data_IF_761202873941
#
_entry.id   IF_761202873941
#
_cell.length_a   1.000
_cell.length_b   1.000
_cell.length_c   1.000
_cell.angle_alpha   90.00
_cell.angle_beta   90.00
_cell.angle_gamma   90.00
#
_symmetry.space_group_name_H-M   'P 1'
#
loop_
_entity.id
_entity.type
_entity.pdbx_description
1 polymer ?
#
# COMPACT_ATOMS: atom_id res chain seq x y z
N UNK A 1 10.54 -24.25 -9.72
CA UNK A 1 11.42 -25.21 -8.87
C UNK A 1 10.24 -25.62 -7.71
N UNK A 2 9.87 -26.11 -7.65
CA UNK A 2 9.31 -27.01 -6.32
C UNK A 2 9.71 -28.21 -5.66
N UNK A 3 9.78 -27.30 -4.54
CA UNK A 3 11.32 -28.03 -3.62
C UNK A 3 10.03 -29.79 -3.31
N UNK A 4 10.33 -30.65 -3.75
CA UNK A 4 9.22 -31.47 -3.22
C UNK A 4 9.61 -31.59 -1.50
N UNK A 5 8.90 -31.85 -0.53
CA UNK A 5 9.22 -32.58 0.92
C UNK A 5 9.65 -34.02 0.79
N UNK A 6 10.94 -33.35 1.14
CA UNK A 6 11.30 -35.11 1.31
C UNK A 6 10.08 -35.78 2.48
N UNK A 7 10.08 -36.70 2.54
CA UNK A 7 9.48 -37.93 3.10
C UNK A 7 10.13 -38.07 4.49
N UNK A 8 9.33 -38.23 5.54
CA UNK A 8 10.56 -38.17 6.82
C UNK A 8 11.04 -39.96 6.80
N UNK A 9 12.28 -39.65 7.42
CA UNK A 9 12.85 -41.02 7.59
C UNK A 9 12.06 -41.51 8.74
N UNK A 10 11.67 -42.64 8.77
CA UNK A 10 11.06 -43.45 9.23
C UNK A 10 11.94 -44.72 10.16
N UNK A 11 12.98 -44.23 11.22
CA UNK A 11 13.69 -45.04 12.04
C UNK A 11 12.53 -45.71 12.90
N UNK A 12 12.99 -47.38 12.34
CA UNK A 12 12.29 -48.59 12.85
C UNK A 12 13.48 -48.32 13.78
N UNK A 13 13.16 -49.00 15.45
CA UNK A 13 13.77 -50.29 15.60
C UNK A 13 14.81 -49.46 17.31
N UNK A 14 14.31 -48.48 17.53
CA UNK A 14 14.69 -48.64 19.25
C UNK A 14 15.06 -47.13 19.81
N UNK A 15 13.74 -47.03 21.07
CA UNK A 15 13.61 -46.22 21.38
C UNK A 15 14.90 -44.61 22.16
N UNK A 16 15.73 -45.16 21.56
CA UNK A 16 17.42 -44.21 21.82
C UNK A 16 17.17 -42.81 21.37
N UNK A 17 16.40 -42.60 22.28
CA UNK A 17 16.83 -40.72 21.57
C UNK A 17 18.17 -40.45 22.24
N UNK A 18 19.19 -39.61 21.47
CA UNK A 18 20.74 -38.97 21.35
C UNK A 18 20.35 -38.09 23.15
N UNK A 19 21.69 -38.22 23.81
CA UNK A 19 21.39 -37.52 25.04
C UNK A 19 21.21 -36.29 24.38
N UNK A 20 22.23 -35.62 23.53
CA UNK A 20 21.57 -34.06 23.17
C UNK A 20 20.40 -33.71 22.50
N UNK A 21 19.98 -34.86 22.13
CA UNK A 21 18.34 -34.48 21.59
C UNK A 21 17.28 -34.40 22.98
N UNK A 22 17.95 -35.22 24.23
CA UNK A 22 17.41 -35.12 25.32
C UNK A 22 18.00 -33.54 26.18
N UNK A 23 18.71 -32.96 25.90
CA UNK A 23 19.52 -32.16 26.55
C UNK A 23 18.43 -30.87 25.71
N UNK A 24 18.75 -31.08 24.22
CA UNK A 24 17.74 -30.09 23.75
C UNK A 24 16.19 -29.97 23.97
N UNK A 25 15.79 -31.16 24.54
CA UNK A 25 14.72 -30.88 24.83
C UNK A 25 14.43 -30.68 26.29
N UNK A 26 14.64 -30.75 26.57
CA UNK A 26 15.02 -30.16 28.50
C UNK A 26 15.31 -29.31 28.59
N UNK A 27 15.79 -28.09 27.65
CA UNK A 27 15.88 -26.72 27.90
C UNK A 27 15.12 -26.43 26.97
N UNK A 28 14.09 -26.78 26.28
CA UNK A 28 13.02 -25.92 25.25
C UNK A 28 12.56 -25.73 26.74
N UNK A 29 11.69 -24.07 26.10
CA UNK A 29 10.68 -24.12 26.74
C UNK A 29 8.95 -24.71 26.30
N UNK A 30 8.57 -24.33 27.55
CA UNK A 30 6.95 -25.01 26.97
C UNK A 30 6.17 -24.40 25.95
N UNK A 31 6.37 -25.22 24.58
CA UNK A 31 5.81 -24.40 23.33
C UNK A 31 4.46 -23.93 23.30
N UNK A 32 3.59 -24.36 24.08
CA UNK A 32 2.56 -24.55 24.65
C UNK A 32 1.70 -22.87 24.56
N UNK A 33 3.05 -22.17 24.82
CA UNK A 33 2.81 -21.07 25.21
C UNK A 33 3.60 -19.57 23.68
N UNK A 34 4.41 -20.99 23.16
CA UNK A 34 4.77 -20.22 22.47
C UNK A 34 4.21 -19.72 21.34
N UNK A 35 3.56 -18.87 20.97
CA UNK A 35 2.58 -18.21 19.91
C UNK A 35 2.86 -18.89 18.83
N UNK A 36 2.46 -19.69 18.19
CA UNK A 36 1.88 -20.76 16.84
C UNK A 36 1.45 -19.91 15.85
N UNK A 37 2.23 -19.54 15.05
CA UNK A 37 1.50 -19.22 13.89
C UNK A 37 0.38 -20.55 13.33
N UNK A 38 -1.01 -20.23 14.28
CA UNK A 38 -2.03 -20.86 13.57
C UNK A 38 -2.54 -20.41 11.87
N UNK A 39 -2.51 -21.65 11.64
CA UNK A 39 -3.28 -21.10 9.78
C UNK A 39 -4.57 -20.54 10.04
N UNK A 40 -4.86 -19.79 9.94
CA UNK A 40 -6.02 -18.58 9.53
C UNK A 40 -7.44 -19.29 9.86
N UNK A 41 -7.45 -18.41 11.36
CA UNK A 41 -8.19 -17.60 12.14
C UNK A 41 -9.21 -16.63 10.77
N UNK A 42 -10.57 -16.62 10.68
CA UNK A 42 -11.42 -16.11 10.27
C UNK A 42 -11.63 -14.60 10.66
N UNK A 43 -11.59 -14.71 12.23
CA UNK A 43 -11.28 -13.62 12.73
C UNK A 43 -10.37 -12.56 13.05
N UNK A 44 -8.78 -13.17 12.67
CA UNK A 44 -8.14 -12.41 12.42
C UNK A 44 -8.23 -11.69 10.97
N UNK A 45 -8.88 -12.04 10.03
CA UNK A 45 -9.21 -11.13 8.74
C UNK A 45 -10.19 -10.22 9.22
N UNK A 46 -11.17 -10.19 9.97
CA UNK A 46 -12.05 -9.93 10.05
C UNK A 46 -11.87 -8.45 10.75
N UNK A 47 -10.50 -8.98 12.30
CA UNK A 47 -10.15 -7.41 12.95
C UNK A 47 -9.35 -6.79 11.68
N UNK A 48 -8.76 -7.06 10.82
CA UNK A 48 -7.63 -6.62 9.92
C UNK A 48 -8.41 -5.71 9.06
N UNK A 49 -9.92 -6.59 8.42
CA UNK A 49 -10.53 -5.06 7.26
C UNK A 49 -11.62 -4.19 8.08
N UNK A 50 -11.91 -4.19 9.86
CA UNK A 50 -12.50 -3.10 10.39
C UNK A 50 -11.22 -2.54 10.38
N UNK A 51 -10.20 -2.45 11.02
CA UNK A 51 -9.17 -1.57 11.05
C UNK A 51 -8.66 -0.79 9.59
N UNK A 52 -8.67 -1.77 8.53
CA UNK A 52 -8.63 -0.88 7.06
C UNK A 52 -9.73 -0.28 6.58
N UNK A 53 -11.16 -0.60 7.12
CA UNK A 53 -12.00 0.35 6.57
C UNK A 53 -12.37 1.77 8.07
N UNK A 54 -11.90 1.59 9.19
CA UNK A 54 -11.77 2.43 10.00
C UNK A 54 -10.69 3.52 9.53
N UNK A 55 -9.94 3.12 8.59
CA UNK A 55 -8.03 3.83 8.64
C UNK A 55 -8.70 4.49 7.49
N UNK A 56 -9.24 4.10 6.66
CA UNK A 56 -9.79 4.52 5.30
C UNK A 56 -11.27 5.98 5.51
N UNK A 57 -12.21 5.83 6.58
CA UNK A 57 -13.17 6.22 7.07
C UNK A 57 -12.21 7.62 7.67
N UNK A 58 -11.50 7.81 8.68
CA UNK A 58 -10.38 8.48 9.61
C UNK A 58 -10.07 9.44 8.40
N UNK A 59 -9.61 8.98 7.10
CA UNK A 59 -8.53 9.62 6.35
C UNK A 59 -9.58 10.60 4.95
N UNK A 60 -10.85 9.48 4.95
CA UNK A 60 -11.94 10.37 4.48
C UNK A 60 -12.35 11.51 5.37
N UNK A 61 -12.38 11.48 6.55
CA UNK A 61 -13.22 12.26 7.72
C UNK A 61 -11.80 13.57 7.58
N UNK A 62 -11.03 13.05 7.85
CA UNK A 62 -9.93 14.10 7.45
C UNK A 62 -9.26 15.39 6.11
N UNK A 63 -9.76 14.31 5.41
CA UNK A 63 -10.09 15.22 3.97
C UNK A 63 -11.25 15.69 3.93
N UNK A 64 -12.31 15.90 4.79
CA UNK A 64 -13.80 16.54 4.81
C UNK A 64 -13.47 17.69 5.49
N UNK A 65 -12.36 17.89 6.83
CA UNK A 65 -12.24 18.64 7.74
C UNK A 65 -11.41 19.23 7.27
N UNK A 66 -10.25 19.02 5.96
CA UNK A 66 -9.34 19.95 5.38
C UNK A 66 -10.45 21.24 5.24
N UNK A 67 -9.51 22.26 5.19
CA UNK A 67 -9.90 23.51 4.48
C UNK A 67 -11.17 22.84 3.19
N UNK A 68 -11.99 24.06 2.85
CA UNK A 68 -12.75 23.43 1.97
C UNK A 68 -11.77 23.65 0.66
N UNK A 69 -11.14 22.72 -0.72
CA UNK A 69 -10.33 23.81 -1.60
C UNK A 69 -11.38 23.85 -2.63
N UNK A 70 -11.59 25.32 -2.89
CA UNK A 70 -12.68 25.82 -3.82
C UNK A 70 -12.72 24.92 -5.07
N UNK A 71 -13.67 23.72 -5.85
CA UNK A 71 -12.99 23.49 -7.27
C UNK A 71 -12.94 24.20 -7.98
N UNK A 72 -12.00 24.64 -8.91
CA UNK A 72 -11.26 25.39 -9.59
C UNK A 72 -12.88 25.64 -10.69
N UNK A 73 -13.48 27.04 -11.49
CA UNK A 73 -14.13 27.03 -11.92
C UNK A 73 -14.06 25.94 -13.52
N UNK A 74 -13.27 26.01 -13.78
CA UNK A 74 -13.00 25.23 -14.87
C UNK A 74 -12.00 24.08 -15.52
N UNK A 75 -11.86 23.14 -16.57
CA UNK A 75 -11.28 22.34 -16.60
C UNK A 75 -9.86 22.49 -16.86
N UNK A 76 -8.86 22.28 -16.62
CA UNK A 76 -7.80 22.29 -17.27
C UNK A 76 -7.51 22.19 -18.60
N UNK A 77 -8.24 20.90 -19.29
CA UNK A 77 -7.76 20.13 -20.50
C UNK A 77 -9.23 20.71 -21.72
N UNK A 78 -10.33 21.12 -20.99
CA UNK A 78 -11.48 21.99 -22.08
C UNK A 78 -12.12 23.21 -21.48
N UNK A 79 -11.64 23.60 -20.51
CA UNK A 79 -12.11 24.86 -19.93
C UNK A 79 -13.16 25.12 -19.24
N UNK A 80 -14.29 23.87 -19.78
CA UNK A 80 -15.89 24.03 -19.21
C UNK A 80 -15.70 23.77 -17.60
N UNK A 81 -16.99 24.25 -17.18
CA UNK A 81 -17.37 24.02 -15.57
C UNK A 81 -17.28 22.95 -15.20
N UNK A 82 -16.29 22.60 -13.88
CA UNK A 82 -15.88 21.25 -13.44
C UNK A 82 -16.77 20.87 -12.48
N UNK A 83 -17.68 20.84 -13.15
CA UNK A 83 -19.21 19.97 -11.93
C UNK A 83 -18.48 18.54 -11.87
N UNK A 84 -18.47 18.24 -10.58
CA UNK A 84 -18.33 16.76 -9.70
C UNK A 84 -17.38 16.05 -10.58
N UNK A 85 -15.94 16.10 -10.30
CA UNK A 85 -15.18 15.29 -11.19
C UNK A 85 -14.29 14.15 -9.99
N UNK A 86 -14.73 13.30 -10.52
CA UNK A 86 -13.99 11.84 -9.70
C UNK A 86 -12.70 12.13 -9.76
N UNK A 87 -11.92 12.89 -10.28
CA UNK A 87 -10.23 13.31 -10.17
C UNK A 87 -10.45 14.39 -8.62
N UNK A 88 -11.42 14.93 -9.53
CA UNK A 88 -11.17 16.01 -8.42
C UNK A 88 -11.53 15.84 -6.70
N UNK A 89 -12.58 15.22 -6.45
CA UNK A 89 -13.13 14.38 -5.67
C UNK A 89 -11.92 13.65 -4.74
N UNK A 90 -11.24 12.53 -5.49
CA UNK A 90 -10.44 11.75 -5.13
C UNK A 90 -8.90 12.16 -4.64
N UNK A 91 -8.14 13.01 -5.84
CA UNK A 91 -6.59 13.42 -5.86
C UNK A 91 -6.95 15.21 -5.97
N UNK A 92 -8.26 16.02 -6.24
CA UNK A 92 -8.22 17.41 -6.30
C UNK A 92 -7.10 17.77 -7.74
N UNK A 93 -7.27 16.92 -8.55
CA UNK A 93 -7.25 17.15 -9.81
C UNK A 93 -8.26 17.65 -10.82
N UNK A 94 -8.10 18.72 -11.14
CA UNK A 94 -8.92 19.75 -11.88
C UNK A 94 -9.18 19.10 -13.21
N UNK A 95 -9.82 18.07 -13.46
CA UNK A 95 -9.85 17.42 -15.26
C UNK A 95 -11.56 16.92 -15.29
N UNK A 96 -12.06 17.08 -15.91
CA UNK A 96 -13.12 16.52 -15.55
C UNK A 96 -13.36 15.16 -16.41
N UNK A 97 -14.46 14.22 -16.30
CA UNK A 97 -14.35 12.82 -16.33
C UNK A 97 -14.10 12.53 -18.09
N UNK A 98 -15.32 13.64 -18.87
CA UNK A 98 -14.58 13.37 -20.28
C UNK A 98 -13.32 13.32 -20.72
N UNK A 99 -12.42 14.26 -20.37
CA UNK A 99 -11.05 14.66 -20.47
C UNK A 99 -10.13 13.35 -19.61
N UNK A 100 -11.10 12.47 -18.53
CA UNK A 100 -10.37 11.34 -18.11
C UNK A 100 -9.33 10.48 -18.91
N UNK A 101 -8.20 11.01 -19.79
CA UNK A 101 -7.23 9.81 -19.73
C UNK A 101 -6.56 8.37 -19.00
N UNK A 102 -7.71 7.63 -19.07
CA UNK A 102 -7.28 6.61 -17.73
C UNK A 102 -5.54 4.95 -17.96
N UNK A 103 -5.81 5.67 -19.12
CA UNK A 103 -4.16 5.18 -19.85
C UNK A 103 -3.00 5.88 -20.09
N UNK A 104 -3.17 7.21 -20.10
CA UNK A 104 -2.09 7.50 -20.16
C UNK A 104 -1.90 8.73 -18.87
N UNK A 105 -1.86 9.91 -18.79
CA UNK A 105 -1.66 11.03 -18.09
C UNK A 105 -2.59 10.71 -16.37
N UNK A 106 -3.74 10.57 -16.36
CA UNK A 106 -4.63 9.92 -15.35
C UNK A 106 -4.53 8.46 -14.97
N UNK A 107 -3.18 7.85 -15.46
CA UNK A 107 -3.26 6.53 -15.18
C UNK A 107 -3.31 6.84 -13.22
N UNK A 108 -3.59 5.62 -12.99
CA UNK A 108 -3.75 4.99 -11.30
C UNK A 108 -2.12 4.22 -11.54
N UNK A 109 -1.27 4.39 -10.90
CA UNK A 109 0.43 3.72 -10.18
C UNK A 109 -0.13 3.21 -9.46
N UNK A 110 0.85 2.11 -9.24
CA UNK A 110 0.94 2.18 -7.16
C UNK A 110 2.38 2.45 -6.61
N UNK A 111 2.68 2.70 -5.67
CA UNK A 111 3.39 3.28 -4.79
C UNK A 111 5.08 2.42 -5.17
N UNK A 112 4.69 1.30 -5.47
CA UNK A 112 5.97 0.18 -5.71
C UNK A 112 6.83 1.06 -7.52
N UNK A 113 5.53 0.86 -7.79
CA UNK A 113 5.67 1.73 -9.84
C UNK A 113 6.30 3.26 -9.44
N UNK A 114 5.72 4.03 -9.12
CA UNK A 114 5.97 5.40 -8.70
C UNK A 114 7.51 5.41 -8.57
N UNK A 115 7.92 4.52 -7.23
CA UNK A 115 9.39 4.67 -7.00
C UNK A 115 10.35 4.00 -8.50
N UNK A 116 10.04 2.57 -8.62
CA UNK A 116 10.84 2.21 -9.76
C UNK A 116 10.96 3.24 -10.95
N UNK A 117 9.76 3.59 -11.42
CA UNK A 117 9.59 4.71 -12.86
C UNK A 117 10.44 6.09 -12.50
N UNK A 118 10.14 6.48 -11.35
CA UNK A 118 10.43 7.85 -11.01
C UNK A 118 12.06 7.99 -10.09
N UNK A 119 12.34 6.64 -9.61
CA UNK A 119 13.26 7.15 -8.48
C UNK A 119 12.85 7.84 -7.30
N UNK A 120 12.01 7.56 -6.72
CA UNK A 120 11.13 8.22 -5.77
C UNK A 120 11.75 7.26 -4.66
N UNK A 121 11.94 7.87 -3.25
CA UNK A 121 12.22 7.51 -1.93
C UNK A 121 10.79 7.93 -1.10
N UNK A 122 10.51 7.05 -0.27
CA UNK A 122 9.11 6.87 0.50
C UNK A 122 8.99 8.32 1.17
N UNK A 123 10.18 8.80 1.99
CA UNK A 123 10.08 9.92 2.23
C UNK A 123 9.65 11.14 0.76
N UNK A 124 9.81 11.00 -0.03
CA UNK A 124 9.70 11.83 -0.99
C UNK A 124 8.00 11.43 -1.60
N UNK A 125 7.93 10.56 -1.71
CA UNK A 125 6.07 10.34 -0.86
C UNK A 125 5.03 10.72 0.04
N UNK A 126 5.75 10.38 1.28
CA UNK A 126 5.18 10.63 2.37
C UNK A 126 5.22 11.80 3.30
N UNK A 127 6.17 12.25 3.16
CA UNK A 127 6.79 13.48 3.94
C UNK A 127 6.67 15.31 3.44
N UNK A 128 7.68 14.76 2.35
CA UNK A 128 7.75 16.34 1.34
C UNK A 128 6.37 16.60 0.92
N UNK A 129 5.73 17.99 1.33
CA UNK A 129 5.07 19.01 0.95
C UNK A 129 4.98 19.03 -0.84
N UNK A 130 3.79 19.49 -1.40
CA UNK A 130 2.58 18.81 -0.75
C UNK A 130 2.20 17.42 -0.66
N UNK A 131 1.45 16.83 0.04
CA UNK A 131 1.27 15.37 0.22
C UNK A 131 0.00 15.47 -0.84
N UNK A 132 0.43 13.69 -1.78
CA UNK A 132 0.13 13.22 -2.77
C UNK A 132 -1.45 12.83 -1.93
N UNK A 133 -2.24 12.95 -2.46
CA UNK A 133 -3.35 12.30 -1.82
C UNK A 133 -3.09 10.67 -3.19
N UNK A 134 -4.13 9.77 -2.24
CA UNK A 134 -4.30 8.34 -2.81
C UNK A 134 -5.06 7.48 -2.34
N UNK A 135 -5.37 6.74 -3.56
CA UNK A 135 -6.60 5.81 -3.06
C UNK A 135 -6.00 4.20 -2.73
N UNK A 136 -6.56 3.89 -1.57
CA UNK A 136 -6.27 2.67 -1.20
C UNK A 136 -7.31 1.27 -1.65
N UNK A 137 -6.45 0.16 -2.12
CA UNK A 137 -6.95 -1.12 -2.09
C UNK A 137 -6.55 -2.06 -2.19
N UNK A 138 -7.11 -3.15 -1.71
CA UNK A 138 -6.27 -4.44 -1.61
C UNK A 138 -5.71 -4.76 -2.57
N UNK A 139 -4.81 -5.69 -2.18
CA UNK A 139 -3.35 -5.87 -2.76
C UNK A 139 -3.77 -7.34 -3.46
N UNK A 140 -3.52 -7.38 -4.95
CA UNK A 140 -4.06 -8.55 -5.97
C UNK A 140 -3.30 -9.62 -5.56
N UNK A 141 -1.71 -9.05 -4.88
CA UNK A 141 -1.35 -10.94 -4.53
C UNK A 141 -1.81 -11.52 -3.78
N UNK A 142 -2.27 -10.89 -3.01
CA UNK A 142 -2.72 -11.60 -0.90
C UNK A 142 -3.45 -10.59 -0.86
N UNK A 143 -5.21 -10.33 -0.64
CA UNK A 143 -5.74 -9.43 0.35
C UNK A 143 -5.30 -9.23 1.83
N UNK A 144 -4.84 -10.37 2.33
CA UNK A 144 -4.02 -10.24 3.85
C UNK A 144 -3.28 -9.86 3.74
N UNK A 145 -2.02 -9.20 2.70
CA UNK A 145 -1.27 -7.98 2.67
C UNK A 145 -1.80 -6.63 3.01
N UNK A 146 -0.42 -5.81 2.84
CA UNK A 146 -1.21 -4.17 3.67
C UNK A 146 -1.94 -3.89 2.22
N UNK A 147 -2.20 -2.67 2.22
CA UNK A 147 -3.58 -2.47 0.98
C UNK A 147 -2.07 -1.26 0.28
N UNK A 148 -2.34 -1.55 -0.82
CA UNK A 148 -1.83 -0.89 -2.05
C UNK A 148 -2.17 0.51 -1.94
N UNK A 149 -1.57 1.34 -2.16
CA UNK A 149 -1.57 2.65 -2.49
C UNK A 149 -1.58 3.25 -4.25
N UNK A 150 -2.34 3.62 -4.93
CA UNK A 150 -2.72 4.20 -5.64
C UNK A 150 -2.58 5.81 -5.63
N UNK A 151 -1.64 5.90 -6.64
CA UNK A 151 -1.29 7.68 -7.00
C UNK A 151 -1.47 8.13 -8.37
N UNK A 152 -1.91 9.30 -8.82
CA UNK A 152 -2.30 10.02 -10.10
C UNK A 152 -1.10 10.12 -11.04
N UNK A 153 -0.37 9.28 -12.21
CA UNK A 153 0.31 9.02 -12.69
C UNK A 153 0.71 10.94 -12.97
N UNK A 154 0.15 11.88 -13.37
CA UNK A 154 0.02 13.41 -13.57
C UNK A 154 0.43 13.54 -12.28
N UNK A 155 0.39 13.72 -10.79
CA UNK A 155 0.56 14.07 -9.77
C UNK A 155 1.93 13.46 -9.29
N UNK A 156 2.62 12.52 -9.43
CA UNK A 156 4.09 12.01 -9.40
C UNK A 156 4.57 12.71 -10.38
N UNK A 157 4.29 12.45 -11.33
CA UNK A 157 5.25 13.83 -12.62
C UNK A 157 5.56 14.96 -12.58
N UNK A 158 4.38 16.10 -12.03
CA UNK A 158 4.73 17.12 -11.46
C UNK A 158 4.99 16.91 -10.09
N UNK A 159 5.25 16.08 -9.35
CA UNK A 159 6.12 15.97 -8.28
C UNK A 159 7.65 16.28 -8.44
N UNK A 160 7.85 15.45 -9.59
CA UNK A 160 9.20 15.12 -9.67
C UNK A 160 9.97 15.77 -10.61
N UNK A 161 8.78 16.33 -11.10
CA UNK A 161 9.23 18.00 -11.84
C UNK A 161 10.07 18.76 -11.05
N UNK A 162 8.59 19.24 -10.01
CA UNK A 162 9.29 20.36 -8.96
C UNK A 162 10.27 19.69 -8.20
N UNK A 163 11.00 18.42 -7.85
CA UNK A 163 12.21 18.24 -7.42
C UNK A 163 13.12 18.21 -7.82
N UNK A 164 12.84 18.27 -9.22
CA UNK A 164 14.46 18.30 -10.15
C UNK A 164 14.37 19.73 -10.02
N UNK A 165 13.85 20.51 -10.26
CA UNK A 165 13.73 22.04 -10.25
C UNK A 165 14.59 22.56 -8.95
N UNK A 166 14.14 22.29 -8.12
CA UNK A 166 14.38 22.60 -6.54
C UNK A 166 15.82 22.56 -6.58
N UNK A 167 16.48 21.20 -6.98
CA UNK A 167 17.81 20.50 -7.02
C UNK A 167 18.77 22.08 -7.88
N UNK A 168 18.14 21.66 -8.94
CA UNK A 168 18.56 22.60 -9.88
C UNK A 168 18.83 24.67 -9.44
N UNK A 169 17.96 24.55 -8.48
CA UNK A 169 18.41 26.48 -7.64
C UNK A 169 19.14 26.55 -6.44
N UNK A 170 19.38 25.25 -5.97
CA UNK A 170 20.57 24.98 -4.67
C UNK A 170 21.61 24.70 -4.78
N UNK A 171 22.13 24.79 -6.03
CA UNK A 171 23.82 24.47 -6.88
C UNK A 171 24.00 25.84 -7.58
#
# INVERSE_FOLDING_TARGET
>A
MKRQRLDGHINNGDGHIPYVEKLYRKTQENYEQAGGFMDDDDEYGRVRERIAEARQKRANEAAANSDPLVPPDNCIDCEKPLCNSYLWEKFNYPVCDTCRNSKGAHKLISRTEAKNQYLLKDCDLDLRKPVLRFISKKNPHNPRYGDMKLYLKAQVYFKVFFFSLSKKFYE
#
